data_IF_979120782429
#
_entry.id   IF_979120782429
#
_cell.length_a   1.000
_cell.length_b   1.000
_cell.length_c   1.000
_cell.angle_alpha   90.00
_cell.angle_beta   90.00
_cell.angle_gamma   90.00
#
_symmetry.space_group_name_H-M   'P 1'
#
loop_
_entity.id
_entity.type
_entity.pdbx_description
1 polymer ?
#
# COMPACT_ATOMS: atom_id res chain seq x y z
N UNK A 1 24.74 -20.76 -26.45
CA UNK A 1 23.14 -21.02 -25.93
C UNK A 1 23.74 -21.12 -24.44
N UNK A 2 22.90 -20.13 -23.74
CA UNK A 2 22.40 -19.28 -23.61
C UNK A 2 22.64 -17.92 -22.75
N UNK A 3 22.46 -16.32 -23.35
CA UNK A 3 22.33 -15.67 -22.79
C UNK A 3 21.55 -15.39 -21.60
N UNK A 4 21.73 -15.29 -20.19
CA UNK A 4 21.14 -15.02 -19.44
C UNK A 4 20.80 -13.94 -19.26
N UNK A 5 19.60 -13.24 -19.70
CA UNK A 5 18.65 -11.78 -19.62
C UNK A 5 18.80 -11.19 -18.20
N UNK A 6 19.16 -9.92 -17.85
CA UNK A 6 19.27 -9.48 -16.39
C UNK A 6 17.81 -9.27 -16.50
N UNK A 7 16.92 -9.74 -15.84
CA UNK A 7 15.68 -9.22 -15.05
C UNK A 7 15.51 -7.86 -14.89
N UNK A 8 14.95 -7.04 -15.69
CA UNK A 8 14.94 -5.77 -15.45
C UNK A 8 13.73 -5.57 -14.15
N UNK A 9 14.67 -5.00 -12.96
CA UNK A 9 14.65 -4.53 -12.15
C UNK A 9 13.63 -3.36 -11.82
N UNK A 10 12.39 -3.56 -11.59
CA UNK A 10 11.07 -2.53 -12.30
C UNK A 10 11.36 -1.36 -11.30
N UNK A 11 11.74 -0.21 -12.33
CA UNK A 11 11.36 1.14 -11.94
C UNK A 11 10.03 1.52 -12.27
N UNK A 12 9.21 1.49 -10.92
CA UNK A 12 7.71 1.59 -11.18
C UNK A 12 7.53 2.66 -9.73
N UNK A 13 8.35 3.46 -9.21
CA UNK A 13 8.08 4.27 -8.24
C UNK A 13 8.60 5.69 -9.15
N UNK A 14 7.86 7.08 -9.59
CA UNK A 14 8.27 8.37 -9.76
C UNK A 14 8.90 8.82 -8.57
N UNK A 15 9.88 9.70 -8.38
CA UNK A 15 10.62 10.04 -7.27
C UNK A 15 10.48 11.38 -7.27
N UNK A 16 10.39 12.29 -6.27
CA UNK A 16 10.62 13.97 -5.84
C UNK A 16 11.61 13.72 -4.33
N UNK A 17 12.64 14.91 -4.86
CA UNK A 17 13.33 15.37 -4.14
C UNK A 17 12.83 16.67 -3.33
N UNK A 18 12.77 16.14 -2.07
CA UNK A 18 12.24 17.08 -1.23
C UNK A 18 13.84 18.67 -1.09
N UNK A 19 13.40 19.93 -1.71
CA UNK A 19 14.35 20.54 -2.00
C UNK A 19 14.87 21.52 -0.59
N UNK A 20 14.42 20.88 0.82
CA UNK A 20 14.85 21.81 1.85
C UNK A 20 15.81 20.45 2.50
N UNK A 21 15.23 19.78 2.85
CA UNK A 21 15.57 18.18 3.22
C UNK A 21 16.80 17.29 2.64
N UNK A 22 17.08 17.76 1.22
CA UNK A 22 17.65 16.53 0.10
C UNK A 22 17.17 15.16 0.03
N UNK A 23 15.76 14.97 0.90
CA UNK A 23 15.75 13.67 1.28
C UNK A 23 14.76 13.25 -0.10
N UNK A 24 15.34 11.98 -0.84
CA UNK A 24 14.27 11.45 -1.97
C UNK A 24 13.53 10.92 -1.52
N UNK A 25 12.02 10.75 -1.92
CA UNK A 25 10.95 10.51 -1.73
C UNK A 25 10.26 9.75 -2.71
N UNK A 26 10.05 8.20 -2.70
CA UNK A 26 9.43 7.43 -4.22
C UNK A 26 7.95 7.61 -3.69
N UNK A 27 7.16 8.28 -4.23
CA UNK A 27 5.42 8.13 -4.75
C UNK A 27 5.14 7.21 -5.94
N UNK A 28 3.77 7.02 -5.82
CA UNK A 28 2.91 6.15 -7.12
C UNK A 28 2.14 7.25 -7.87
N UNK A 29 2.47 7.70 -9.19
CA UNK A 29 1.22 8.15 -9.37
C UNK A 29 -0.05 7.57 -9.60
N UNK A 30 -0.87 8.12 -10.49
CA UNK A 30 -2.89 7.45 -10.58
C UNK A 30 -2.35 5.65 -11.44
N UNK A 31 -1.62 5.65 -12.12
CA UNK A 31 -1.64 4.35 -13.08
C UNK A 31 -0.78 3.36 -12.00
N UNK A 32 0.21 3.68 -11.74
CA UNK A 32 0.74 3.23 -10.53
C UNK A 32 0.04 2.38 -9.49
N UNK A 33 -0.80 3.56 -8.67
CA UNK A 33 -1.78 3.47 -7.87
C UNK A 33 -2.95 2.65 -7.80
N UNK A 34 -3.30 2.60 -9.07
CA UNK A 34 -4.78 2.02 -9.57
C UNK A 34 -3.93 0.41 -9.67
N UNK A 35 -2.94 -0.17 -10.22
CA UNK A 35 -2.09 -1.02 -10.90
C UNK A 35 -1.34 -1.52 -9.22
N UNK A 36 -1.07 -0.90 -7.85
CA UNK A 36 -0.17 -1.42 -7.18
C UNK A 36 -1.38 -2.53 -6.02
N UNK A 37 -0.57 -3.62 -6.13
CA UNK A 37 -1.07 -5.20 -5.28
C UNK A 37 -2.19 -5.35 -5.65
N UNK A 38 -2.51 -5.24 -6.48
CA UNK A 38 -3.41 -5.56 -7.46
C UNK A 38 -4.41 -6.75 -7.51
N UNK A 39 -3.11 -7.08 -7.70
CA UNK A 39 -2.92 -8.96 -8.26
C UNK A 39 -2.12 -9.66 -7.49
N UNK A 40 -2.28 -10.85 -6.83
CA UNK A 40 -1.54 -11.79 -6.36
C UNK A 40 0.23 -12.10 -6.89
N UNK A 41 1.29 -12.22 -5.88
CA UNK A 41 2.43 -12.64 -6.79
C UNK A 41 2.75 -13.64 -6.92
N UNK A 42 3.06 -14.33 -8.16
CA UNK A 42 3.00 -15.39 -8.69
C UNK A 42 4.78 -16.31 -7.89
N UNK A 43 5.66 -15.87 -7.25
CA UNK A 43 6.38 -16.20 -6.37
C UNK A 43 6.78 -15.25 -4.94
N UNK A 44 5.68 -15.86 -4.10
CA UNK A 44 5.83 -14.77 -2.83
C UNK A 44 6.94 -15.38 -2.33
N UNK A 45 7.71 -16.54 -1.99
CA UNK A 45 8.70 -17.07 -1.19
C UNK A 45 10.21 -16.50 -1.70
N UNK A 46 10.05 -15.47 -3.24
CA UNK A 46 11.35 -15.95 -3.74
C UNK A 46 11.36 -14.61 -3.41
N UNK A 47 10.70 -13.37 -3.37
CA UNK A 47 10.37 -11.85 -3.63
C UNK A 47 10.41 -11.41 -2.23
N UNK A 48 10.94 -10.00 -2.38
CA UNK A 48 10.72 -8.93 -1.03
C UNK A 48 9.46 -8.57 -1.17
N UNK A 49 8.88 -8.60 -0.15
CA UNK A 49 7.88 -8.30 0.20
C UNK A 49 7.51 -6.80 0.18
N UNK A 50 8.36 -6.07 0.34
CA UNK A 50 8.29 -4.52 0.98
C UNK A 50 8.54 -4.02 -0.79
N UNK A 51 9.36 -4.27 -1.75
CA UNK A 51 9.42 -3.99 -2.58
C UNK A 51 8.42 -4.44 -3.87
N UNK A 52 7.62 -5.50 -3.86
CA UNK A 52 6.80 -6.30 -4.83
C UNK A 52 5.73 -5.75 -4.88
N UNK A 53 5.32 -5.26 -6.31
CA UNK A 53 4.11 -4.47 -7.01
C UNK A 53 3.28 -5.46 -6.81
N UNK A 54 3.53 -6.26 -6.95
CA UNK A 54 2.05 -7.69 -6.39
C UNK A 54 1.89 -7.93 -4.75
N UNK A 55 0.51 -8.17 -5.22
CA UNK A 55 -0.04 -8.78 -3.42
C UNK A 55 0.59 -10.45 -3.05
N UNK A 56 1.28 -10.08 -1.88
CA UNK A 56 2.09 -10.91 -0.61
C UNK A 56 0.77 -11.57 0.26
N UNK A 57 -0.32 -10.84 0.25
CA UNK A 57 -1.43 -11.31 1.03
C UNK A 57 -2.55 -12.01 0.26
N UNK A 58 -2.31 -13.23 0.57
CA UNK A 58 -3.51 -14.51 0.47
C UNK A 58 -4.70 -14.33 0.64
N UNK A 59 -5.01 -13.58 2.05
CA UNK A 59 -6.38 -13.04 2.40
C UNK A 59 -7.43 -12.09 1.28
N UNK A 60 -6.49 -10.98 0.93
CA UNK A 60 -7.38 -10.33 0.30
C UNK A 60 -6.12 -9.22 -0.54
N UNK A 61 -6.39 -8.96 -1.59
CA UNK A 61 -5.47 -8.06 -2.76
C UNK A 61 -6.25 -7.15 -2.56
N UNK A 62 -5.60 -5.87 -2.80
CA UNK A 62 -6.20 -4.58 -2.77
C UNK A 62 -6.50 -4.18 -3.80
N UNK A 63 -8.00 -3.48 -3.59
CA UNK A 63 -8.75 -3.60 -5.05
C UNK A 63 -8.17 -2.16 -5.58
N UNK A 64 -8.68 -1.86 -6.99
CA UNK A 64 -7.88 -0.51 -7.75
C UNK A 64 -9.05 0.29 -7.20
N UNK A 65 -8.57 1.71 -6.65
CA UNK A 65 -10.02 2.65 -6.70
C UNK A 65 -10.35 3.19 -7.43
N UNK A 66 -10.23 3.09 -8.61
CA UNK A 66 -10.66 3.59 -9.61
C UNK A 66 -11.62 3.10 -10.67
N UNK A 67 -11.53 1.65 -10.21
CA UNK A 67 -12.05 0.34 -10.61
C UNK A 67 -13.58 0.52 -9.60
N UNK A 68 -13.05 0.25 -7.89
CA UNK A 68 -14.18 0.34 -7.63
C UNK A 68 -13.82 1.40 -6.31
N UNK A 69 -15.15 1.68 -6.07
CA UNK A 69 -15.37 3.41 -5.49
C UNK A 69 -16.04 2.44 -4.09
N UNK A 70 -14.49 2.17 -3.28
CA UNK A 70 -14.66 2.27 -1.51
C UNK A 70 -14.17 3.45 -1.03
N UNK A 71 -14.72 3.84 0.39
CA UNK A 71 -13.96 4.37 1.24
C UNK A 71 -12.66 4.11 1.86
N UNK A 72 -11.25 5.12 2.41
CA UNK A 72 -10.52 4.15 3.35
C UNK A 72 -10.45 3.62 4.14
N UNK A 73 -11.73 4.15 5.13
CA UNK A 73 -12.41 3.66 6.39
C UNK A 73 -12.48 1.74 6.09
N UNK A 74 -11.33 1.63 7.23
CA UNK A 74 -11.73 -0.17 7.64
C UNK A 74 -13.31 -0.72 7.10
N UNK A 75 -13.51 -1.31 6.34
CA UNK A 75 -15.08 -2.61 6.77
C UNK A 75 -15.52 -2.51 8.43
N UNK A 76 -16.39 -2.45 8.76
CA UNK A 76 -16.99 -2.93 10.23
C UNK A 76 -17.15 -4.17 10.42
N UNK A 77 -16.85 -5.58 9.20
CA UNK A 77 -16.85 -6.55 9.26
C UNK A 77 -15.72 -7.31 9.30
N UNK A 78 -15.12 -6.49 9.08
CA UNK A 78 -13.24 -7.04 8.70
C UNK A 78 -12.73 -6.28 10.26
N UNK A 79 -11.54 -7.09 11.18
CA UNK A 79 -11.03 -7.06 12.21
C UNK A 79 -9.47 -7.35 11.60
N UNK A 80 -8.46 -6.88 12.38
CA UNK A 80 -7.23 -7.36 12.33
C UNK A 80 -6.95 -7.74 13.79
N UNK A 81 -6.38 -8.57 14.51
CA UNK A 81 -5.65 -8.43 15.82
C UNK A 81 -4.01 -8.90 15.89
N UNK A 82 -3.38 -8.07 16.76
CA UNK A 82 -2.40 -8.18 16.72
C UNK A 82 -1.33 -8.82 17.45
N UNK A 83 -0.63 -9.73 16.82
CA UNK A 83 0.29 -10.19 17.63
C UNK A 83 1.68 -9.65 18.60
N UNK A 84 1.34 -9.80 19.69
CA UNK A 84 2.61 -9.34 20.70
C UNK A 84 4.06 -9.72 20.45
N UNK A 85 3.80 -10.88 20.21
CA UNK A 85 5.69 -11.39 19.93
C UNK A 85 5.93 -11.39 18.39
N UNK A 86 5.04 -11.50 17.24
CA UNK A 86 5.63 -11.29 16.04
C UNK A 86 5.62 -9.93 15.17
N UNK A 87 5.15 -8.96 16.36
CA UNK A 87 4.75 -7.17 15.49
C UNK A 87 4.18 -7.14 14.71
N UNK A 88 3.36 -8.41 13.88
CA UNK A 88 2.46 -8.40 12.88
C UNK A 88 1.37 -8.42 13.59
N UNK A 89 0.39 -7.53 12.10
CA UNK A 89 -0.77 -7.62 12.40
C UNK A 89 -1.83 -8.85 11.30
N UNK A 90 -2.33 -9.49 12.02
CA UNK A 90 -2.88 -10.34 11.16
C UNK A 90 -4.42 -10.40 10.81
N UNK A 91 -4.97 -11.40 9.85
CA UNK A 91 -6.69 -10.95 9.60
C UNK A 91 -7.07 -11.76 10.81
N UNK A 92 -8.26 -10.97 11.73
CA UNK A 92 -8.98 -12.31 12.46
C UNK A 92 -10.53 -12.29 12.17
N UNK A 93 -11.46 -11.52 11.67
CA UNK A 93 -12.35 -11.66 10.84
C UNK A 93 -12.30 -11.00 9.59
N UNK A 94 -12.88 -11.49 8.56
CA UNK A 94 -13.54 -11.13 7.50
C UNK A 94 -15.08 -11.64 7.28
N UNK A 95 -16.08 -11.40 7.68
CA UNK A 95 -17.22 -11.68 7.65
C UNK A 95 -18.27 -11.10 6.24
N UNK A 96 -17.57 -9.72 5.93
CA UNK A 96 -18.51 -8.95 5.15
C UNK A 96 -18.41 -9.61 3.88
N UNK A 97 -20.22 -9.64 3.71
CA UNK A 97 -20.86 -10.34 2.80
C UNK A 97 -20.96 -9.53 1.13
N UNK A 98 -20.65 -7.97 1.03
CA UNK A 98 -20.62 -7.65 0.22
C UNK A 98 -19.22 -7.62 -0.63
N UNK A 99 -18.26 -8.80 0.04
CA UNK A 99 -17.15 -8.70 -0.97
C UNK A 99 -16.07 -7.42 -2.17
N UNK A 100 -15.90 -7.79 -2.95
CA UNK A 100 -15.46 -6.99 -3.59
C UNK A 100 -16.27 -6.09 -3.95
N UNK A 101 -17.60 -6.12 -3.70
CA UNK A 101 -18.28 -4.61 -3.72
C UNK A 101 -18.44 -3.85 -2.64
N UNK A 102 -18.33 -4.36 -1.77
CA UNK A 102 -18.11 -3.39 -0.25
C UNK A 102 -17.66 -2.10 -0.52
N UNK A 103 -18.39 -1.10 0.08
CA UNK A 103 -17.98 0.65 0.11
C UNK A 103 -16.94 1.08 1.27
N UNK A 104 -15.90 -0.36 1.76
CA UNK A 104 -15.06 0.37 2.42
C UNK A 104 -14.06 -0.71 2.47
N UNK A 105 -12.91 -0.02 2.84
CA UNK A 105 -11.56 -1.08 2.76
C UNK A 105 -11.45 -1.99 4.08
N UNK A 106 -11.17 -3.32 3.04
CA UNK A 106 -10.86 -4.92 3.64
C UNK A 106 -9.39 -4.78 4.06
N UNK A 107 -8.26 -3.79 3.71
CA UNK A 107 -7.00 -4.45 3.96
C UNK A 107 -6.36 -3.18 4.18
N UNK A 108 -5.48 -2.88 5.09
CA UNK A 108 -4.30 -2.21 5.39
C UNK A 108 -4.01 -1.34 4.80
N UNK A 109 -3.75 -2.09 3.47
CA UNK A 109 -3.30 -1.22 1.79
C UNK A 109 -4.12 -0.51 1.08
N UNK A 110 -5.49 -1.05 1.66
CA UNK A 110 -6.73 -0.19 0.92
C UNK A 110 -6.74 1.08 1.72
N UNK A 111 -6.94 0.99 2.65
CA UNK A 111 -6.92 2.32 3.75
C UNK A 111 -5.49 3.19 3.00
N UNK A 112 -4.48 3.10 3.20
CA UNK A 112 -2.98 3.91 2.96
C UNK A 112 -2.93 3.89 1.33
N UNK A 113 -3.23 3.35 0.72
CA UNK A 113 -2.80 3.74 -0.61
C UNK A 113 -4.41 4.18 -1.76
N UNK A 114 -5.34 4.68 -0.48
CA UNK A 114 -6.46 5.15 -1.41
C UNK A 114 -5.81 6.41 -1.48
N UNK A 115 -6.22 6.64 -3.07
CA UNK A 115 -6.14 8.13 -3.20
C UNK A 115 -6.58 9.51 -2.23
N UNK A 116 -7.93 9.50 -1.52
CA UNK A 116 -8.21 10.09 -0.59
C UNK A 116 -6.95 10.37 0.61
N UNK A 117 -6.32 9.16 1.44
CA UNK A 117 -5.14 8.72 2.21
C UNK A 117 -3.71 8.94 1.59
N UNK A 118 -3.47 8.51 0.32
CA UNK A 118 -2.38 8.12 -0.33
C UNK A 118 -1.50 9.52 0.21
N UNK A 119 -0.60 9.78 0.98
CA UNK A 119 0.31 10.79 1.06
C UNK A 119 0.14 12.46 0.64
N UNK A 120 -1.51 12.09 1.36
CA UNK A 120 -2.12 13.00 1.61
C UNK A 120 -1.90 14.17 2.59
N UNK A 121 -1.24 13.65 3.51
CA UNK A 121 -0.66 14.84 5.10
C UNK A 121 0.15 15.55 4.45
N UNK A 122 -0.83 16.98 4.25
CA UNK A 122 0.87 17.85 4.42
C UNK A 122 1.62 17.93 5.57
N UNK A 123 2.78 17.64 5.90
CA UNK A 123 3.80 17.56 7.13
C UNK A 123 3.68 18.94 7.41
N UNK A 124 2.82 19.26 8.95
CA UNK A 124 2.63 20.53 9.61
C UNK A 124 3.87 20.59 9.86
N UNK A 125 4.79 21.61 9.46
CA UNK A 125 5.82 22.20 9.93
C UNK A 125 5.44 22.65 11.12
N UNK A 126 6.09 21.65 11.87
CA UNK A 126 6.53 22.38 13.30
C UNK A 126 7.39 23.51 13.87
N UNK A 127 6.60 24.73 13.37
CA UNK A 127 7.00 25.84 13.56
C UNK A 127 7.48 25.75 15.11
N UNK A 128 8.69 25.65 15.41
CA UNK A 128 9.06 26.25 16.97
C UNK A 128 9.59 26.92 16.99
N UNK A 129 8.55 28.27 17.04
CA UNK A 129 8.93 29.82 17.61
C UNK A 129 9.82 29.86 19.03
N UNK A 130 11.18 30.70 18.42
CA UNK A 130 11.71 30.74 19.04
C UNK A 130 11.06 31.42 20.35
N UNK A 131 11.60 31.35 21.45
CA UNK A 131 10.63 31.62 22.93
C UNK A 131 12.70 32.12 23.04
N UNK A 132 12.17 33.67 23.82
CA UNK A 132 13.45 34.87 24.52
C UNK A 132 14.03 33.94 25.76
#
# INVERSE_FOLDING_TARGET
>A
MEHQRPSKQSKRFTTYVDEFTGQQYGYLNEDELASFRTRACEHPQACDSQRCPNSHSTAWQRRDPFAYSYWPTLCPDVSFSRNRYERKLSLENNSCRNKRNCRYAHTKEETLYHPLRYKTSMVMVGGREGGL
#
